data_IF_818085593097
#
_entry.id   IF_818085593097
#
_cell.length_a   1.000
_cell.length_b   1.000
_cell.length_c   1.000
_cell.angle_alpha   90.00
_cell.angle_beta   90.00
_cell.angle_gamma   90.00
#
_symmetry.space_group_name_H-M   'P 1'
#
loop_
_entity.id
_entity.type
_entity.pdbx_description
1 polymer ?
#
# COMPACT_ATOMS: atom_id res chain seq x y z
N UNK A 1 -45.34 -17.37 33.12
CA UNK A 1 -44.70 -18.88 32.95
C UNK A 1 -45.26 -18.70 31.27
N UNK A 2 -44.42 -18.37 30.48
CA UNK A 2 -44.23 -18.56 29.02
C UNK A 2 -42.87 -18.78 28.22
N UNK A 3 -42.18 -19.78 28.38
CA UNK A 3 -41.39 -21.19 28.14
C UNK A 3 -41.11 -20.54 26.81
N UNK A 4 -40.50 -19.40 25.72
CA UNK A 4 -40.43 -19.49 24.27
C UNK A 4 -39.00 -20.48 23.99
N UNK A 5 -39.15 -21.67 23.84
CA UNK A 5 -38.39 -22.32 22.73
C UNK A 5 -38.15 -21.93 21.53
N UNK A 6 -36.68 -20.73 21.52
CA UNK A 6 -36.34 -20.71 20.39
C UNK A 6 -35.44 -22.32 19.78
N UNK A 7 -36.62 -22.73 18.73
CA UNK A 7 -35.39 -23.69 17.69
C UNK A 7 -34.34 -22.92 17.15
N UNK A 8 -33.13 -22.92 17.43
CA UNK A 8 -31.92 -22.67 16.73
C UNK A 8 -32.35 -23.50 15.49
N UNK A 9 -32.44 -23.40 14.31
CA UNK A 9 -32.45 -23.62 12.77
C UNK A 9 -31.07 -23.75 12.79
N UNK A 10 -29.97 -25.19 13.43
CA UNK A 10 -28.68 -24.85 12.62
C UNK A 10 -28.64 -25.24 10.92
N UNK A 11 -28.88 -24.32 10.09
CA UNK A 11 -28.39 -24.87 9.34
C UNK A 11 -27.27 -25.54 8.83
N UNK A 12 -27.49 -26.86 8.73
CA UNK A 12 -26.07 -27.91 8.26
C UNK A 12 -25.61 -27.06 6.92
N UNK A 13 -24.50 -26.51 6.82
CA UNK A 13 -23.49 -26.01 5.90
C UNK A 13 -22.65 -27.45 5.69
N UNK A 14 -23.53 -27.62 4.36
CA UNK A 14 -22.15 -28.87 3.59
C UNK A 14 -20.81 -28.45 3.45
N UNK A 15 -20.00 -29.15 4.26
CA UNK A 15 -18.43 -28.89 4.57
C UNK A 15 -17.78 -28.66 2.91
N UNK A 16 -17.84 -27.40 3.21
CA UNK A 16 -17.28 -26.71 2.01
C UNK A 16 -16.32 -27.70 0.82
N UNK A 17 -15.59 -28.49 1.94
CA UNK A 17 -14.17 -29.36 1.87
C UNK A 17 -15.08 -30.78 2.23
N UNK A 18 -15.45 -31.85 1.58
CA UNK A 18 -15.60 -33.21 1.75
C UNK A 18 -14.42 -33.95 1.57
N UNK A 19 -13.95 -34.88 2.19
CA UNK A 19 -13.01 -36.23 1.66
C UNK A 19 -11.34 -35.40 1.44
N UNK A 20 -10.76 -35.69 0.13
CA UNK A 20 -9.75 -35.27 -0.55
C UNK A 20 -10.07 -35.16 -1.88
N UNK A 21 -9.31 -33.62 -1.77
CA UNK A 21 -9.39 -32.74 -3.41
C UNK A 21 -8.87 -32.03 -3.27
N UNK A 22 -8.79 -31.32 -4.95
CA UNK A 22 -7.96 -30.46 -5.11
C UNK A 22 -8.72 -29.54 -6.69
N UNK A 23 -8.82 -28.39 -6.30
CA UNK A 23 -9.00 -26.99 -7.51
C UNK A 23 -8.33 -26.21 -7.65
N UNK A 24 -8.38 -25.95 -9.11
CA UNK A 24 -7.19 -24.76 -10.04
C UNK A 24 -7.94 -23.66 -10.63
N UNK A 25 -7.93 -22.81 -10.21
CA UNK A 25 -8.67 -21.77 -10.63
C UNK A 25 -7.84 -20.64 -10.97
N UNK A 26 -8.27 -20.16 -12.22
CA UNK A 26 -7.73 -18.45 -12.99
C UNK A 26 -8.33 -17.94 -13.07
N UNK A 27 -7.52 -16.55 -12.49
CA UNK A 27 -8.34 -15.11 -12.89
C UNK A 27 -7.28 -14.14 -13.65
N UNK A 28 -7.63 -13.84 -15.17
CA UNK A 28 -7.38 -12.60 -15.94
C UNK A 28 -7.46 -11.60 -15.12
N UNK A 29 -6.43 -10.35 -15.22
CA UNK A 29 -6.64 -9.14 -14.36
C UNK A 29 -6.79 -8.41 -15.29
N UNK A 30 -7.28 -7.30 -15.31
CA UNK A 30 -7.65 -6.26 -16.06
C UNK A 30 -7.54 -4.97 -15.39
N UNK A 31 -7.07 -3.79 -16.29
CA UNK A 31 -6.89 -2.45 -15.69
C UNK A 31 -7.73 -1.60 -17.68
N UNK A 32 -8.85 -1.19 -17.06
CA UNK A 32 -9.59 -0.31 -18.23
C UNK A 32 -9.85 -0.94 -19.69
N UNK A 33 -10.31 -2.56 -19.23
CA UNK A 33 -10.00 -3.28 -20.46
C UNK A 33 -9.25 -3.65 -20.98
N UNK A 34 -7.57 -3.85 -20.37
CA UNK A 34 -6.21 -3.71 -21.15
C UNK A 34 -5.48 -5.04 -20.13
N UNK A 35 -5.68 -6.36 -20.53
CA UNK A 35 -5.06 -7.69 -19.29
C UNK A 35 -3.77 -6.99 -19.08
N UNK A 36 -3.48 -7.06 -17.66
CA UNK A 36 -1.93 -6.82 -17.02
C UNK A 36 -1.62 -8.03 -16.46
N UNK A 37 -2.23 -9.03 -15.70
CA UNK A 37 -1.64 -10.03 -15.25
C UNK A 37 -2.31 -11.14 -15.27
N UNK A 38 -2.42 -12.34 -14.39
CA UNK A 38 -3.40 -13.18 -13.81
C UNK A 38 -3.20 -13.76 -12.49
N UNK A 39 -4.36 -14.40 -11.90
CA UNK A 39 -4.14 -15.01 -10.61
C UNK A 39 -4.14 -16.54 -11.26
N UNK A 40 -3.37 -17.36 -10.38
CA UNK A 40 -3.91 -18.50 -10.36
C UNK A 40 -3.69 -19.18 -8.79
N UNK A 41 -4.40 -19.84 -8.81
CA UNK A 41 -4.84 -20.45 -7.15
C UNK A 41 -5.39 -21.90 -7.34
N UNK A 42 -4.57 -22.69 -6.90
CA UNK A 42 -4.91 -24.10 -6.23
C UNK A 42 -5.07 -24.38 -4.63
N UNK A 43 -6.18 -24.70 -4.72
CA UNK A 43 -6.45 -25.42 -3.79
C UNK A 43 -6.36 -26.41 -3.01
N UNK A 44 -6.04 -27.51 -2.40
CA UNK A 44 -6.04 -28.85 -2.15
C UNK A 44 -6.47 -29.17 -0.84
N UNK A 45 -7.29 -29.81 -0.48
CA UNK A 45 -7.76 -30.50 0.73
C UNK A 45 -7.85 -31.68 1.40
N UNK A 46 -7.39 -32.26 2.41
CA UNK A 46 -7.62 -33.34 3.04
C UNK A 46 -8.03 -33.66 4.37
N UNK A 47 -8.83 -34.55 5.18
CA UNK A 47 -8.88 -34.65 6.57
C UNK A 47 -7.78 -33.88 7.88
N UNK A 48 -6.09 -34.02 7.38
CA UNK A 48 -4.80 -33.29 7.77
C UNK A 48 -5.46 -31.66 7.90
N UNK A 49 -6.19 -31.01 6.87
CA UNK A 49 -6.30 -29.33 6.47
C UNK A 49 -6.43 -29.25 5.24
N UNK A 50 -5.89 -27.80 4.83
CA UNK A 50 -6.39 -27.24 3.46
C UNK A 50 -4.25 -26.60 3.69
N UNK A 51 -4.13 -26.86 2.38
CA UNK A 51 -3.27 -26.22 1.39
C UNK A 51 -4.13 -25.15 0.23
N UNK A 52 -3.81 -24.07 0.10
CA UNK A 52 -4.19 -23.04 -0.78
C UNK A 52 -2.91 -22.21 -1.15
N UNK A 53 -2.59 -22.82 -2.60
CA UNK A 53 -0.95 -21.75 -3.20
C UNK A 53 -2.21 -20.96 -4.43
N UNK A 54 -1.14 -19.67 -4.17
CA UNK A 54 -1.63 -18.73 -5.54
C UNK A 54 -0.56 -18.34 -5.83
N UNK A 55 -0.71 -17.61 -7.42
CA UNK A 55 0.39 -16.94 -7.71
C UNK A 55 0.03 -15.99 -8.56
N UNK A 56 0.00 -14.50 -8.35
CA UNK A 56 -0.76 -13.50 -8.74
C UNK A 56 1.06 -12.87 -9.32
N UNK A 57 0.64 -12.87 -11.23
CA UNK A 57 1.92 -11.98 -12.09
C UNK A 57 0.79 -10.67 -12.61
N UNK A 58 1.64 -9.79 -12.65
CA UNK A 58 1.72 -8.75 -13.71
C UNK A 58 2.86 -8.35 -14.07
N UNK A 59 2.34 -7.80 -15.25
CA UNK A 59 3.21 -7.04 -16.46
C UNK A 59 3.00 -5.45 -16.32
N UNK A 60 4.01 -4.65 -16.43
CA UNK A 60 4.11 -3.35 -17.11
C UNK A 60 5.34 -3.11 -17.57
N UNK A 61 5.27 -2.66 -19.41
CA UNK A 61 6.05 -2.27 -20.07
C UNK A 61 6.41 -0.69 -19.96
N UNK A 62 7.95 -0.57 -19.73
CA UNK A 62 8.30 0.88 -19.66
C UNK A 62 9.10 0.77 -21.17
N UNK A 63 9.12 1.80 -21.51
CA UNK A 63 9.79 2.48 -23.23
C UNK A 63 11.30 1.44 -23.34
N UNK A 64 12.07 1.10 -22.09
CA UNK A 64 13.44 0.08 -21.80
C UNK A 64 13.46 -0.68 -21.45
N UNK A 65 12.26 -1.51 -21.00
CA UNK A 65 12.29 -2.73 -19.44
C UNK A 65 11.15 -2.88 -19.34
N UNK A 66 10.77 -4.27 -19.41
CA UNK A 66 9.49 -4.78 -18.94
C UNK A 66 9.71 -5.12 -17.50
N UNK A 67 8.55 -4.06 -16.84
CA UNK A 67 8.76 -4.66 -15.43
C UNK A 67 7.68 -5.96 -15.16
N UNK A 68 8.26 -7.11 -14.37
CA UNK A 68 7.19 -8.24 -13.72
C UNK A 68 7.53 -8.14 -12.30
N UNK A 69 6.14 -8.19 -12.22
CA UNK A 69 5.83 -8.54 -10.64
C UNK A 69 5.10 -10.46 -10.46
N UNK A 70 5.68 -10.72 -9.67
CA UNK A 70 5.56 -12.16 -8.98
C UNK A 70 5.28 -12.31 -7.54
N UNK A 71 4.17 -12.99 -7.46
CA UNK A 71 3.77 -12.88 -5.67
C UNK A 71 2.89 -15.03 -5.80
N UNK A 72 4.32 -15.13 -4.92
CA UNK A 72 3.53 -16.70 -4.63
C UNK A 72 3.73 -16.96 -3.40
N UNK A 73 2.50 -17.40 -3.07
CA UNK A 73 1.64 -17.92 -1.90
C UNK A 73 1.01 -18.80 -0.93
N UNK A 74 1.61 -19.42 -0.46
CA UNK A 74 1.30 -20.99 0.18
C UNK A 74 0.37 -20.33 1.55
N UNK A 75 -0.78 -20.86 1.75
CA UNK A 75 -1.35 -20.76 3.21
C UNK A 75 -1.51 -22.03 3.31
N UNK A 76 -1.44 -22.82 4.67
CA UNK A 76 -1.78 -24.06 5.29
C UNK A 76 -2.97 -23.49 6.37
N UNK A 77 -4.23 -24.09 6.34
CA UNK A 77 -5.04 -24.31 7.49
C UNK A 77 -4.81 -25.47 8.21
N UNK A 78 -5.17 -25.33 8.99
CA UNK A 78 -6.11 -26.60 9.96
C UNK A 78 -7.45 -27.29 9.70
N UNK A 79 -7.95 -28.56 9.89
CA UNK A 79 -9.68 -28.92 9.69
C UNK A 79 -10.41 -28.47 9.69
N UNK A 80 -10.40 -27.44 10.79
CA UNK A 80 -11.48 -26.02 11.69
C UNK A 80 -10.85 -24.76 10.63
N UNK A 81 -9.89 -24.73 9.72
CA UNK A 81 -10.09 -23.33 8.85
C UNK A 81 -9.49 -22.37 9.63
N UNK A 82 -8.55 -22.54 10.14
CA UNK A 82 -7.76 -21.69 11.17
C UNK A 82 -6.19 -22.21 10.35
N UNK A 83 -5.73 -20.82 10.14
CA UNK A 83 -4.13 -20.44 9.91
C UNK A 83 -3.26 -21.05 10.71
N UNK A 84 -2.65 -21.81 10.20
CA UNK A 84 -1.31 -22.89 10.83
C UNK A 84 0.10 -22.04 10.26
N UNK A 85 0.23 -21.69 9.11
CA UNK A 85 1.39 -21.70 8.71
C UNK A 85 1.21 -20.74 7.24
N UNK A 86 1.96 -19.46 6.96
CA UNK A 86 2.04 -19.44 5.41
C UNK A 86 3.39 -19.26 5.07
N UNK A 87 3.82 -19.37 3.91
CA UNK A 87 4.72 -18.46 3.09
C UNK A 87 4.43 -18.01 1.81
N UNK A 88 5.33 -16.63 1.33
CA UNK A 88 5.07 -15.74 0.59
C UNK A 88 6.61 -15.02 0.14
N UNK A 89 6.55 -15.54 -1.10
CA UNK A 89 7.54 -14.95 -2.02
C UNK A 89 7.28 -13.85 -2.94
N UNK A 90 7.38 -12.76 -2.90
CA UNK A 90 7.65 -11.89 -3.72
C UNK A 90 8.52 -11.44 -4.70
N UNK A 91 8.75 -11.64 -5.77
CA UNK A 91 9.65 -10.63 -6.77
C UNK A 91 9.16 -10.19 -7.46
N UNK A 92 10.07 -8.90 -7.40
CA UNK A 92 9.66 -7.41 -8.22
C UNK A 92 10.88 -7.12 -9.19
N UNK A 93 10.98 -7.58 -10.36
CA UNK A 93 11.98 -7.39 -11.18
C UNK A 93 13.11 -7.78 -10.81
N UNK A 94 13.32 -9.07 -10.01
CA UNK A 94 14.55 -9.52 -9.68
C UNK A 94 14.74 -9.07 -8.43
N UNK A 95 14.23 -8.57 -7.32
CA UNK A 95 14.47 -8.04 -6.14
C UNK A 95 13.25 -9.43 -5.35
N UNK A 96 13.82 -9.83 -4.07
CA UNK A 96 13.42 -10.79 -3.57
C UNK A 96 13.25 -10.01 -2.53
N UNK A 97 12.03 -10.68 -1.82
CA UNK A 97 11.01 -10.88 -0.72
C UNK A 97 10.71 -11.76 -0.45
N UNK A 98 11.46 -12.77 0.74
CA UNK A 98 10.90 -14.04 1.27
C UNK A 98 9.96 -13.57 2.68
N UNK A 99 8.46 -13.49 3.12
CA UNK A 99 8.22 -13.70 4.23
C UNK A 99 7.43 -15.02 4.98
N UNK A 100 7.75 -15.78 5.94
CA UNK A 100 7.41 -16.93 6.36
C UNK A 100 6.68 -16.99 7.77
N UNK A 101 5.48 -17.78 7.85
CA UNK A 101 4.93 -17.12 9.10
C UNK A 101 4.23 -18.38 10.19
N UNK A 102 4.19 -18.72 10.96
CA UNK A 102 3.67 -19.55 11.98
C UNK A 102 3.02 -19.23 13.33
N UNK A 103 1.43 -20.03 13.41
CA UNK A 103 0.84 -19.80 14.60
C UNK A 103 1.05 -20.46 15.56
N UNK A 104 1.36 -20.00 16.87
CA UNK A 104 1.71 -20.46 18.27
C UNK A 104 0.39 -20.14 18.93
N UNK A 105 -0.65 -20.67 19.52
CA UNK A 105 -1.30 -20.45 19.52
C UNK A 105 -2.34 -19.61 19.39
N UNK A 106 -2.47 -17.78 19.68
CA UNK A 106 -2.86 -16.86 18.78
C UNK A 106 -2.18 -15.57 18.84
N UNK A 107 -0.40 -16.12 18.74
CA UNK A 107 0.51 -14.96 18.30
C UNK A 107 1.12 -15.60 16.67
N UNK A 108 1.12 -14.70 15.87
CA UNK A 108 1.98 -15.16 14.94
C UNK A 108 2.73 -14.47 14.48
N UNK A 109 3.95 -15.49 14.75
CA UNK A 109 5.64 -15.64 14.69
C UNK A 109 6.13 -15.35 12.92
N UNK A 110 6.65 -14.27 12.77
CA UNK A 110 7.07 -14.30 11.11
C UNK A 110 8.14 -13.84 11.09
N UNK A 111 8.85 -14.53 9.80
CA UNK A 111 10.18 -13.46 9.56
C UNK A 111 9.93 -13.30 7.75
N UNK A 112 10.48 -12.21 7.82
CA UNK A 112 10.60 -11.21 6.89
C UNK A 112 12.72 -11.24 6.32
N UNK A 113 12.57 -11.45 5.01
CA UNK A 113 13.88 -11.70 4.31
C UNK A 113 13.74 -11.00 3.12
N UNK A 114 14.74 -10.20 2.97
CA UNK A 114 14.78 -9.20 1.24
C UNK A 114 16.19 -9.25 1.72
N UNK A 115 17.01 -8.39 0.43
CA UNK A 115 18.47 -7.86 0.27
C UNK A 115 18.78 -7.07 1.61
N UNK A 116 19.68 -7.49 2.70
CA UNK A 116 20.13 -6.65 3.74
C UNK A 116 18.96 -6.65 4.22
N UNK A 117 18.35 -7.58 5.02
CA UNK A 117 17.42 -7.33 5.68
C UNK A 117 16.45 -8.56 5.89
N UNK A 118 16.58 -8.64 7.40
CA UNK A 118 16.74 -10.64 8.02
C UNK A 118 15.88 -10.19 9.58
N UNK A 119 14.72 -10.02 9.50
CA UNK A 119 13.93 -9.95 11.18
C UNK A 119 12.71 -10.82 10.93
N UNK A 120 12.63 -11.00 12.40
CA UNK A 120 11.40 -12.12 13.34
C UNK A 120 10.45 -10.79 13.91
N UNK A 121 9.10 -10.82 13.49
CA UNK A 121 8.11 -10.09 14.50
C UNK A 121 7.06 -11.15 14.92
N UNK A 122 6.34 -10.49 15.84
CA UNK A 122 5.27 -11.14 16.35
C UNK A 122 3.82 -10.21 16.57
N UNK A 123 2.87 -10.87 16.03
CA UNK A 123 1.54 -10.33 15.59
C UNK A 123 0.88 -11.17 16.88
N UNK A 124 -0.19 -10.19 17.76
CA UNK A 124 -1.22 -11.20 18.10
C UNK A 124 -2.68 -10.83 17.56
N UNK A 125 -2.91 -12.11 17.36
CA UNK A 125 -4.35 -12.34 16.84
C UNK A 125 -5.53 -12.40 17.84
N UNK A 126 -6.42 -11.43 17.72
CA UNK A 126 -7.69 -11.52 18.51
C UNK A 126 -8.84 -12.40 17.93
N UNK A 127 -9.81 -12.53 18.23
CA UNK A 127 -10.98 -13.34 17.81
C UNK A 127 -11.91 -12.78 16.32
N UNK A 128 -11.70 -11.58 16.30
CA UNK A 128 -11.90 -11.00 15.17
C UNK A 128 -10.46 -11.03 13.71
N UNK A 129 -9.48 -11.11 14.50
CA UNK A 129 -8.39 -11.00 13.22
C UNK A 129 -8.04 -12.29 12.55
N UNK A 130 -8.25 -11.76 11.20
CA UNK A 130 -7.92 -13.13 10.35
C UNK A 130 -7.16 -13.24 8.92
N UNK A 131 -6.15 -13.72 9.06
CA UNK A 131 -5.28 -13.55 7.59
C UNK A 131 -5.73 -13.41 6.41
N UNK A 132 -5.65 -12.63 5.48
CA UNK A 132 -6.02 -11.77 4.04
C UNK A 132 -6.70 -13.12 3.14
N UNK A 133 -5.75 -14.19 3.34
CA UNK A 133 -5.98 -14.90 2.54
C UNK A 133 -7.22 -16.46 3.06
N UNK A 134 -7.50 -15.82 3.98
CA UNK A 134 -8.23 -17.23 4.55
C UNK A 134 -10.05 -16.08 4.63
N UNK A 135 -9.55 -14.91 4.26
CA UNK A 135 -11.18 -14.36 4.67
C UNK A 135 -12.20 -14.87 4.22
N UNK A 136 -11.96 -15.29 2.42
CA UNK A 136 -12.67 -15.87 1.86
C UNK A 136 -13.72 -17.19 1.99
N UNK A 137 -12.48 -18.03 1.92
CA UNK A 137 -13.26 -19.29 2.42
C UNK A 137 -13.67 -19.37 3.29
N UNK A 138 -13.68 -19.03 5.09
CA UNK A 138 -14.13 -18.60 6.24
C UNK A 138 -15.53 -18.39 6.33
N UNK A 139 -15.90 -17.26 5.16
CA UNK A 139 -17.38 -16.76 4.99
C UNK A 139 -17.93 -17.56 4.13
N UNK A 140 -17.41 -18.56 3.23
CA UNK A 140 -18.22 -19.19 2.51
C UNK A 140 -18.54 -20.33 3.14
N UNK A 141 -17.26 -20.68 4.21
CA UNK A 141 -17.66 -21.94 4.83
C UNK A 141 -19.08 -21.92 6.03
N UNK A 142 -19.11 -20.33 6.12
CA UNK A 142 -20.10 -19.84 7.32
C UNK A 142 -21.64 -20.33 6.66
N UNK A 143 -21.51 -20.30 5.85
CA UNK A 143 -22.59 -20.06 4.42
C UNK A 143 -23.50 -18.56 4.25
N UNK A 144 -23.11 -18.54 2.82
CA UNK A 144 -23.32 -16.86 2.26
C UNK A 144 -24.85 -16.86 2.42
N UNK A 145 -25.25 -15.43 2.66
CA UNK A 145 -26.47 -15.47 3.04
C UNK A 145 -26.84 -13.67 2.40
N UNK A 146 -27.75 -13.21 1.51
CA UNK A 146 -27.95 -11.80 0.96
C UNK A 146 -28.01 -11.02 2.56
N UNK A 147 -27.72 -9.64 2.80
CA UNK A 147 -27.92 -8.71 3.40
C UNK A 147 -26.37 -9.44 5.15
N UNK A 148 -26.46 -10.03 4.74
CA UNK A 148 -25.03 -10.63 6.04
C UNK A 148 -23.74 -9.41 5.41
N UNK A 149 -23.29 -8.81 6.85
CA UNK A 149 -22.52 -8.11 6.83
C UNK A 149 -21.58 -8.30 8.00
N UNK A 150 -20.47 -7.52 8.06
CA UNK A 150 -19.60 -7.94 9.28
C UNK A 150 -18.36 -6.85 9.26
N UNK A 151 -17.57 -6.52 10.44
CA UNK A 151 -16.21 -5.85 10.51
C UNK A 151 -15.20 -6.81 10.97
N UNK A 152 -13.88 -7.23 10.06
CA UNK A 152 -13.18 -7.85 10.59
C UNK A 152 -11.52 -6.97 10.70
N UNK A 153 -10.85 -7.51 11.12
CA UNK A 153 -9.47 -7.16 11.04
C UNK A 153 -8.60 -7.68 10.50
N UNK A 154 -8.09 -7.68 9.57
CA UNK A 154 -7.06 -8.42 8.45
C UNK A 154 -5.53 -8.33 8.16
N UNK A 155 -5.23 -9.28 8.44
CA UNK A 155 -3.55 -9.17 8.74
C UNK A 155 -3.56 -9.61 7.25
N UNK A 156 -2.85 -8.85 6.46
CA UNK A 156 -2.34 -8.52 4.77
C UNK A 156 -0.91 -9.44 5.25
N UNK A 157 -1.04 -10.63 4.49
CA UNK A 157 0.43 -11.03 4.77
C UNK A 157 1.36 -10.44 3.48
N UNK A 158 0.99 -9.82 2.90
CA UNK A 158 2.25 -9.70 1.75
C UNK A 158 2.35 -8.10 2.03
N UNK A 159 1.74 -7.24 3.07
CA UNK A 159 2.33 -6.22 3.76
C UNK A 159 2.90 -6.04 4.83
N UNK A 160 2.22 -6.99 6.10
CA UNK A 160 2.11 -7.34 7.19
C UNK A 160 1.81 -6.18 7.89
N UNK A 161 1.02 -5.96 7.81
CA UNK A 161 0.09 -5.01 8.21
C UNK A 161 -1.40 -5.77 8.41
N UNK A 162 -1.64 -5.06 10.06
CA UNK A 162 -3.15 -5.12 10.30
C UNK A 162 -3.94 -4.22 9.77
N UNK A 163 -5.08 -4.54 9.09
CA UNK A 163 -6.19 -3.40 8.40
C UNK A 163 -7.56 -3.61 8.70
N UNK A 164 -8.40 -2.87 9.01
CA UNK A 164 -10.05 -3.32 9.12
C UNK A 164 -10.66 -3.30 7.95
N UNK A 165 -11.08 -4.20 7.94
CA UNK A 165 -12.59 -4.95 6.52
C UNK A 165 -13.83 -4.72 7.05
N UNK A 166 -14.41 -3.65 6.62
CA UNK A 166 -16.41 -3.84 6.01
C UNK A 166 -16.63 -4.98 5.24
N UNK A 167 -16.72 -5.76 5.45
CA UNK A 167 -17.85 -6.63 4.38
C UNK A 167 -19.42 -6.73 4.45
N UNK A 168 -20.17 -6.51 3.35
CA UNK A 168 -21.49 -6.87 3.18
C UNK A 168 -21.36 -7.69 1.98
N UNK A 169 -22.62 -8.59 2.00
CA UNK A 169 -23.19 -9.74 0.76
C UNK A 169 -24.40 -8.73 0.62
N UNK A 170 -24.50 -8.38 -1.01
CA UNK A 170 -25.53 -7.35 -1.31
C UNK A 170 -26.57 -8.54 -2.09
N UNK A 171 -26.09 -9.45 -2.73
CA UNK A 171 -27.33 -9.69 -3.89
C UNK A 171 -26.68 -10.65 -3.95
N UNK A 172 -27.70 -11.58 -4.55
CA UNK A 172 -27.44 -12.56 -5.94
C UNK A 172 -27.46 -12.10 -7.44
N UNK A 173 -26.44 -13.08 -8.25
CA UNK A 173 -26.75 -12.48 -9.46
C UNK A 173 -25.90 -14.11 -10.50
N UNK A 174 -26.73 -14.60 -11.04
CA UNK A 174 -26.75 -15.26 -12.27
C UNK A 174 -25.21 -14.61 -13.21
N UNK A 175 -24.19 -15.00 -13.78
CA UNK A 175 -23.12 -15.03 -14.54
C UNK A 175 -23.39 -15.84 -15.63
N UNK A 176 -23.07 -15.98 -17.15
CA UNK A 176 -22.66 -16.70 -18.02
C UNK A 176 -21.22 -17.07 -17.92
N UNK A 177 -20.72 -18.31 -17.98
CA UNK A 177 -19.24 -19.25 -17.97
C UNK A 177 -19.37 -19.95 -18.84
N UNK A 178 -18.39 -19.76 -19.71
CA UNK A 178 -18.51 -21.01 -20.71
C UNK A 178 -20.21 -21.72 -20.77
N UNK A 179 -20.86 -20.60 -21.66
CA UNK A 179 -21.95 -21.29 -21.75
C UNK A 179 -23.13 -21.65 -20.75
N UNK A 180 -22.51 -21.66 -19.40
CA UNK A 180 -23.40 -22.17 -18.12
C UNK A 180 -23.78 -20.87 -17.39
N UNK A 181 -25.12 -20.85 -17.00
CA UNK A 181 -25.24 -20.42 -15.96
C UNK A 181 -24.76 -20.50 -15.03
N UNK A 182 -24.57 -19.33 -13.76
CA UNK A 182 -23.78 -19.77 -12.79
C UNK A 182 -24.36 -18.64 -11.49
N UNK A 183 -24.79 -19.12 -10.35
CA UNK A 183 -25.51 -18.28 -9.20
C UNK A 183 -24.31 -17.42 -8.50
N UNK A 184 -23.93 -16.70 -8.25
CA UNK A 184 -23.11 -16.01 -7.72
C UNK A 184 -24.15 -15.00 -6.68
N UNK A 185 -23.09 -15.23 -5.23
CA UNK A 185 -23.61 -14.00 -4.66
C UNK A 185 -22.34 -12.85 -4.51
N UNK A 186 -23.09 -11.50 -4.47
CA UNK A 186 -22.11 -10.39 -4.97
C UNK A 186 -21.42 -10.25 -3.23
N UNK A 187 -20.55 -10.08 -3.19
CA UNK A 187 -19.65 -9.72 -1.48
C UNK A 187 -19.32 -8.78 -1.55
N UNK A 188 -19.33 -7.22 -1.25
CA UNK A 188 -18.93 -5.81 -1.50
C UNK A 188 -17.69 -5.72 0.06
N UNK A 189 -16.91 -5.85 -0.50
CA UNK A 189 -15.76 -5.62 0.93
C UNK A 189 -15.29 -4.07 0.80
N UNK A 190 -14.77 -3.28 2.08
CA UNK A 190 -14.38 -2.10 1.74
C UNK A 190 -13.28 -1.95 2.93
N UNK A 191 -11.54 -1.33 2.96
CA UNK A 191 -10.52 -1.58 3.33
C UNK A 191 -10.01 0.23 3.31
N UNK A 192 -9.85 1.14 3.85
CA UNK A 192 -8.93 2.25 4.05
C UNK A 192 -9.60 2.77 2.24
N UNK A 193 -10.83 3.24 2.35
CA UNK A 193 -11.34 3.42 1.55
C UNK A 193 -11.21 2.73 0.04
N UNK A 194 -10.78 1.88 -0.66
CA UNK A 194 -10.72 0.90 -1.37
C UNK A 194 -12.36 0.45 -1.28
N UNK A 195 -12.76 -0.40 -2.45
CA UNK A 195 -13.54 -1.24 -2.88
C UNK A 195 -13.30 -2.16 -3.55
N UNK A 196 -13.86 -3.36 -3.18
CA UNK A 196 -13.79 -4.14 -3.91
C UNK A 196 -15.18 -5.55 -3.99
N UNK A 197 -16.29 -5.53 -5.16
CA UNK A 197 -16.86 -6.57 -5.38
C UNK A 197 -16.12 -7.48 -6.00
N UNK A 198 -17.07 -8.42 -5.33
CA UNK A 198 -16.71 -10.06 -5.81
C UNK A 198 -17.74 -10.98 -5.91
N UNK A 199 -18.06 -11.78 -6.66
CA UNK A 199 -18.84 -12.67 -7.42
C UNK A 199 -18.28 -14.03 -7.11
N UNK A 200 -19.09 -14.56 -6.19
CA UNK A 200 -18.47 -15.59 -5.42
C UNK A 200 -19.55 -16.78 -5.97
N UNK A 201 -19.20 -18.14 -6.15
CA UNK A 201 -20.59 -19.18 -5.92
C UNK A 201 -20.32 -19.84 -4.67
N UNK A 202 -21.56 -20.97 -4.43
CA UNK A 202 -21.47 -21.66 -3.19
C UNK A 202 -20.09 -22.03 -2.72
N UNK A 203 -19.53 -22.69 -3.42
CA UNK A 203 -18.12 -23.66 -3.62
C UNK A 203 -16.85 -23.25 -3.63
N UNK A 204 -17.44 -21.50 -3.15
CA UNK A 204 -16.09 -20.75 -3.27
C UNK A 204 -15.26 -20.26 -4.29
N UNK A 205 -15.95 -20.60 -5.18
CA UNK A 205 -15.18 -20.62 -6.75
C UNK A 205 -15.66 -18.80 -7.34
N UNK A 206 -14.81 -18.12 -7.43
CA UNK A 206 -14.26 -16.85 -7.99
C UNK A 206 -14.75 -16.62 -9.44
N UNK A 207 -15.72 -15.83 -9.76
CA UNK A 207 -15.95 -15.51 -11.58
C UNK A 207 -15.64 -14.20 -11.97
N UNK A 208 -15.80 -12.85 -11.09
CA UNK A 208 -15.73 -11.45 -11.19
C UNK A 208 -15.43 -11.19 -10.01
N UNK A 209 -14.25 -10.31 -9.95
CA UNK A 209 -13.99 -8.97 -9.17
C UNK A 209 -13.92 -7.99 -9.72
N UNK A 210 -14.15 -6.84 -9.34
CA UNK A 210 -14.25 -5.62 -9.59
C UNK A 210 -13.94 -4.05 -8.43
N UNK A 211 -13.32 -3.25 -9.04
CA UNK A 211 -12.78 -2.40 -7.58
C UNK A 211 -12.77 -1.15 -8.09
N UNK A 212 -12.93 -0.11 -7.19
CA UNK A 212 -13.67 0.86 -7.70
C UNK A 212 -12.33 2.07 -8.15
N UNK A 213 -10.95 1.38 -8.47
CA UNK A 213 -10.18 1.81 -9.14
C UNK A 213 -9.74 1.79 -10.77
N UNK A 214 -10.73 1.11 -10.79
CA UNK A 214 -11.32 0.44 -12.45
C UNK A 214 -10.48 -0.74 -12.94
N UNK A 215 -9.75 -1.46 -11.52
CA UNK A 215 -9.47 -3.00 -12.19
C UNK A 215 -10.20 -3.97 -12.13
N UNK A 216 -10.54 -5.17 -12.81
CA UNK A 216 -11.36 -5.93 -12.97
C UNK A 216 -10.60 -7.32 -12.90
N UNK A 217 -11.14 -8.52 -12.55
CA UNK A 217 -10.47 -9.76 -12.82
C UNK A 217 -11.89 -10.38 -12.74
N UNK A 218 -11.46 -11.95 -13.97
CA UNK A 218 -12.19 -12.61 -14.58
C UNK A 218 -11.86 -14.07 -14.40
N UNK A 219 -12.46 -14.95 -14.44
CA UNK A 219 -12.42 -16.15 -14.40
C UNK A 219 -12.40 -17.01 -15.73
N UNK A 220 -10.69 -17.43 -15.77
CA UNK A 220 -10.69 -17.67 -17.91
C UNK A 220 -10.01 -19.14 -17.85
N UNK A 221 -9.99 -19.79 -18.65
CA UNK A 221 -8.81 -20.84 -18.98
C UNK A 221 -7.48 -20.55 -18.72
N UNK A 222 -6.90 -21.73 -18.11
CA UNK A 222 -5.61 -21.24 -18.46
C UNK A 222 -4.60 -20.54 -19.43
N UNK A 223 -5.08 -21.38 -20.46
CA UNK A 223 -4.61 -20.61 -21.48
C UNK A 223 -4.82 -19.35 -21.93
N UNK A 224 -5.93 -18.92 -21.75
CA UNK A 224 -6.08 -17.11 -22.11
C UNK A 224 -6.17 -16.28 -20.73
N UNK A 225 -6.22 -16.97 -19.38
CA UNK A 225 -5.78 -16.20 -18.31
C UNK A 225 -3.85 -15.70 -18.39
N UNK A 226 -3.13 -16.25 -18.96
CA UNK A 226 -1.82 -16.63 -19.07
C UNK A 226 -1.21 -15.64 -20.49
N UNK A 227 -2.19 -15.36 -21.68
CA UNK A 227 -1.73 -14.79 -22.51
C UNK A 227 -2.40 -13.22 -22.22
N UNK A 228 -0.80 -12.72 -22.14
CA UNK A 228 -0.97 -10.92 -22.09
C UNK A 228 -0.42 -10.42 -23.40
N UNK A 229 -1.38 -9.78 -24.15
CA UNK A 229 -0.91 -9.23 -25.59
C UNK A 229 -0.51 -8.05 -25.50
N UNK A 230 -1.10 -7.24 -24.74
CA UNK A 230 -0.61 -6.12 -24.29
C UNK A 230 -0.29 -5.44 -22.87
N UNK A 231 0.80 -5.44 -22.28
CA UNK A 231 1.43 -4.99 -21.21
C UNK A 231 1.11 -3.45 -21.08
N UNK A 232 0.26 -2.90 -19.57
CA UNK A 232 -0.02 -1.84 -19.76
C UNK A 232 1.41 -0.77 -19.54
N UNK A 233 1.43 0.25 -20.11
CA UNK A 233 2.90 0.62 -20.41
C UNK A 233 2.56 2.04 -19.32
N UNK A 234 3.93 2.41 -18.76
CA UNK A 234 4.20 3.09 -17.90
C UNK A 234 3.69 4.56 -17.95
N UNK A 235 3.80 4.97 -19.10
CA UNK A 235 2.78 6.20 -19.73
C UNK A 235 0.75 6.11 -18.92
N UNK A 236 0.44 4.82 -18.73
CA UNK A 236 -1.01 4.36 -18.78
C UNK A 236 -0.61 4.75 -17.37
N UNK A 237 0.55 4.06 -16.38
CA UNK A 237 0.11 4.54 -14.81
C UNK A 237 0.27 5.73 -14.20
N UNK A 238 0.93 6.71 -15.10
CA UNK A 238 1.52 7.86 -14.81
C UNK A 238 -0.52 8.67 -15.35
N UNK A 239 -0.52 8.11 -15.97
CA UNK A 239 -1.90 8.53 -16.74
C UNK A 239 -3.24 8.43 -15.61
N UNK A 240 -3.10 7.34 -15.08
CA UNK A 240 -4.00 7.26 -13.93
C UNK A 240 -4.01 7.80 -12.69
N UNK A 241 -2.58 8.14 -12.37
CA UNK A 241 -2.59 8.76 -11.01
C UNK A 241 -2.29 10.42 -11.80
N UNK A 242 -2.24 10.57 -12.61
CA UNK A 242 -2.05 12.57 -12.57
C UNK A 242 -3.49 13.60 -12.23
N UNK A 243 -3.15 14.01 -11.32
CA UNK A 243 -4.48 14.95 -11.23
C UNK A 243 -4.22 15.96 -11.95
N UNK A 244 -5.43 16.18 -12.63
CA UNK A 244 -5.24 17.71 -13.37
C UNK A 244 -5.82 19.16 -12.40
N UNK A 245 -5.13 19.73 -12.27
CA UNK A 245 -5.63 21.17 -11.52
C UNK A 245 -6.76 21.80 -12.05
N UNK A 246 -7.30 23.09 -11.79
CA UNK A 246 -8.33 24.17 -12.43
C UNK A 246 -7.11 24.68 -13.39
N UNK A 247 -5.79 24.95 -12.98
CA UNK A 247 -5.14 25.74 -13.81
C UNK A 247 -3.98 25.18 -13.43
N UNK A 248 -2.37 25.38 -14.75
CA UNK A 248 -0.98 25.19 -14.41
C UNK A 248 -0.56 25.85 -12.88
N UNK A 249 0.18 25.56 -12.20
CA UNK A 249 1.42 26.21 -11.37
C UNK A 249 2.50 26.83 -12.30
N UNK A 250 2.82 27.90 -12.30
CA UNK A 250 3.76 28.77 -13.61
C UNK A 250 5.10 28.47 -12.72
N UNK A 251 5.48 28.31 -11.32
CA UNK A 251 6.74 28.15 -11.00
C UNK A 251 6.60 27.13 -10.03
N UNK A 252 6.41 25.66 -9.79
CA UNK A 252 6.46 25.23 -8.43
C UNK A 252 7.57 25.38 -7.72
N UNK A 253 8.80 25.48 -7.64
CA UNK A 253 9.92 25.17 -7.26
C UNK A 253 9.96 26.27 -6.12
N UNK A 254 9.30 27.64 -6.91
CA UNK A 254 9.30 29.08 -6.24
C UNK A 254 7.49 29.23 -5.76
N UNK A 255 7.22 28.62 -5.24
CA UNK A 255 5.94 28.58 -5.00
C UNK A 255 5.96 28.42 -3.27
N UNK A 256 5.83 29.51 -2.79
CA UNK A 256 5.74 29.32 -0.78
C UNK A 256 4.78 29.57 -0.27
N UNK A 257 3.44 29.78 -1.23
CA UNK A 257 1.70 29.85 -0.26
C UNK A 257 0.50 29.62 -1.44
N UNK A 258 0.53 28.56 -1.33
CA UNK A 258 -1.08 28.31 -1.82
C UNK A 258 -2.22 27.49 -0.91
N UNK A 259 -3.50 27.86 -1.27
CA UNK A 259 -4.49 26.93 -1.28
C UNK A 259 -5.23 26.08 -2.33
N UNK A 260 -5.26 25.15 -1.55
CA UNK A 260 -6.15 24.01 -2.39
C UNK A 260 -7.05 23.46 -1.79
N UNK A 261 -8.25 23.02 -2.84
CA UNK A 261 -9.37 22.52 -2.27
C UNK A 261 -9.21 21.41 -3.16
N UNK A 262 -9.80 19.89 -2.40
CA UNK A 262 -9.14 18.68 -2.39
C UNK A 262 -10.71 17.99 -2.16
N UNK A 263 -11.34 17.68 -3.40
CA UNK A 263 -12.26 16.88 -3.21
C UNK A 263 -12.62 15.25 -3.99
N UNK A 264 -13.14 14.36 -4.02
CA UNK A 264 -13.50 13.74 -2.66
C UNK A 264 -12.34 13.29 -1.65
N UNK A 265 -13.18 13.94 -0.43
CA UNK A 265 -12.28 13.26 1.07
C UNK A 265 -13.18 12.63 1.65
N UNK A 266 -13.26 11.22 2.24
CA UNK A 266 -13.80 10.86 2.88
C UNK A 266 -14.21 10.73 4.42
N UNK A 267 -13.27 11.67 4.71
CA UNK A 267 -13.72 11.96 6.17
C UNK A 267 -12.93 13.53 6.04
N UNK A 268 -13.28 14.58 7.51
CA UNK A 268 -12.56 15.40 7.73
C UNK A 268 -10.76 15.38 8.11
N UNK A 269 -10.74 13.77 8.57
CA UNK A 269 -9.52 13.65 9.36
C UNK A 269 -8.83 13.04 8.61
N UNK A 270 -8.96 12.73 7.07
CA UNK A 270 -8.04 12.05 5.64
C UNK A 270 -7.03 12.41 5.54
N UNK A 271 -7.22 13.81 5.90
CA UNK A 271 -6.13 14.77 5.73
C UNK A 271 -5.14 15.37 6.56
N UNK A 272 -3.61 14.65 6.73
CA UNK A 272 -2.95 15.19 7.60
C UNK A 272 -2.61 16.78 8.08
N UNK A 273 -2.61 17.54 9.21
CA UNK A 273 -2.07 18.18 9.33
C UNK A 273 -0.24 18.85 10.14
N UNK A 274 0.06 19.34 9.11
CA UNK A 274 1.37 20.37 10.09
C UNK A 274 1.49 21.50 10.55
N UNK A 275 2.99 21.72 10.42
CA UNK A 275 3.20 23.27 10.59
C UNK A 275 2.95 24.01 9.34
N UNK A 276 3.16 23.09 7.95
CA UNK A 276 3.31 23.89 6.73
C UNK A 276 2.15 23.45 6.41
N UNK A 277 0.69 22.29 6.39
CA UNK A 277 -0.30 22.19 5.72
C UNK A 277 -1.00 22.72 6.74
N UNK A 278 -2.23 23.35 6.69
CA UNK A 278 -3.06 23.50 7.63
C UNK A 278 -4.83 23.33 7.13
N UNK A 279 -5.81 22.55 7.78
CA UNK A 279 -6.63 22.95 7.15
C UNK A 279 -7.67 24.12 7.36
N UNK A 280 -8.08 24.76 6.35
CA UNK A 280 -8.93 26.31 6.65
C UNK A 280 -10.24 26.49 6.73
N UNK A 281 -10.52 25.01 5.63
CA UNK A 281 -12.47 24.87 5.71
C UNK A 281 -12.70 23.32 5.50
N UNK A 282 -13.60 22.63 6.10
CA UNK A 282 -14.26 21.58 5.53
C UNK A 282 -15.42 21.85 5.36
N UNK A 283 -16.45 21.17 4.11
CA UNK A 283 -17.76 21.24 3.39
C UNK A 283 -18.24 19.39 3.30
N UNK A 284 -19.60 19.60 4.32
CA UNK A 284 -19.61 18.32 3.56
C UNK A 284 -20.77 18.34 2.73
N UNK A 285 -20.26 17.04 1.55
CA UNK A 285 -21.20 16.82 0.41
C UNK A 285 -22.76 15.81 0.68
N UNK A 286 -23.31 15.91 -0.63
CA UNK A 286 -25.18 15.37 -0.23
C UNK A 286 -24.43 13.77 -0.32
N UNK A 287 -23.46 13.16 -1.22
CA UNK A 287 -22.97 12.14 -1.07
C UNK A 287 -22.43 10.69 0.14
N UNK A 288 -21.84 12.28 1.06
CA UNK A 288 -21.22 11.87 2.51
C UNK A 288 -19.73 12.16 2.12
N UNK A 289 -19.17 12.17 1.30
CA UNK A 289 -18.38 13.32 1.24
C UNK A 289 -17.69 14.16 1.45
N UNK A 290 -16.39 14.93 1.52
CA UNK A 290 -15.92 16.03 1.94
C UNK A 290 -14.96 17.01 0.93
N UNK A 291 -15.39 17.95 0.66
CA UNK A 291 -14.45 19.13 0.31
C UNK A 291 -13.57 19.63 1.47
N UNK A 292 -12.24 19.76 1.10
CA UNK A 292 -11.41 19.70 2.18
C UNK A 292 -10.39 20.70 1.74
N UNK A 293 -10.48 21.97 2.52
CA UNK A 293 -9.47 23.37 1.87
C UNK A 293 -8.19 23.34 2.67
N UNK A 294 -7.63 23.52 2.04
CA UNK A 294 -5.76 23.12 2.76
C UNK A 294 -5.28 24.95 2.64
N UNK A 295 -4.41 24.85 3.33
CA UNK A 295 -3.16 26.08 2.67
C UNK A 295 -2.02 25.31 3.17
N UNK A 296 -1.02 25.53 2.18
CA UNK A 296 0.35 25.04 2.29
C UNK A 296 1.14 26.22 2.30
N UNK A 297 2.11 26.29 3.10
CA UNK A 297 3.26 26.81 3.17
C UNK A 297 4.62 26.02 3.16
N UNK A 298 5.19 26.36 2.53
CA UNK A 298 6.96 26.72 2.08
C UNK A 298 7.89 26.60 3.68
N UNK A 299 8.98 26.15 4.25
CA UNK A 299 9.40 26.58 5.02
C UNK A 299 10.52 27.74 4.81
N UNK A 300 10.48 29.01 6.00
CA UNK A 300 10.95 30.09 5.46
C UNK A 300 12.96 29.67 6.01
N UNK A 301 13.75 30.50 5.22
CA UNK A 301 15.17 30.27 5.40
C UNK A 301 15.30 30.96 6.45
N UNK A 302 14.40 31.47 7.31
CA UNK A 302 14.90 32.12 8.56
C UNK A 302 14.95 31.46 9.66
N UNK A 303 14.76 30.29 9.44
CA UNK A 303 14.48 29.43 10.58
C UNK A 303 15.41 28.83 11.27
N UNK A 304 16.59 28.85 10.21
CA UNK A 304 17.64 28.06 10.33
C UNK A 304 18.49 28.57 11.57
N UNK A 305 18.12 29.57 12.04
CA UNK A 305 19.38 29.61 13.75
C UNK A 305 18.75 29.67 14.65
N UNK A 306 16.93 29.13 14.97
CA UNK A 306 15.99 28.85 15.96
C UNK A 306 16.51 27.47 16.50
N UNK A 307 16.48 26.67 15.42
CA UNK A 307 16.92 25.14 15.55
C UNK A 307 17.48 24.17 16.29
N UNK A 308 18.46 25.31 16.46
CA UNK A 308 19.83 24.87 17.19
C UNK A 308 19.78 24.56 18.66
N UNK A 309 18.77 25.47 19.17
CA UNK A 309 18.40 25.78 20.83
C UNK A 309 17.17 25.10 21.50
N UNK A 310 16.60 24.27 20.35
CA UNK A 310 15.19 23.65 21.23
C UNK A 310 15.77 22.01 21.45
N UNK A 311 15.72 21.72 23.12
CA UNK A 311 15.83 20.41 23.49
C UNK A 311 15.13 19.42 22.18
N UNK A 312 15.89 18.24 22.20
CA UNK A 312 15.44 17.23 21.36
C UNK A 312 14.32 16.27 22.46
N UNK A 313 13.50 16.98 21.80
CA UNK A 313 12.07 16.08 22.66
C UNK A 313 12.59 14.60 22.49
N UNK A 314 12.44 13.63 23.48
CA UNK A 314 12.66 11.92 22.85
C UNK A 314 11.35 11.90 21.52
N UNK A 315 11.95 11.74 20.59
CA UNK A 315 11.25 11.16 19.60
C UNK A 315 10.95 9.49 19.91
N UNK A 316 9.43 9.11 18.90
CA UNK A 316 9.53 7.54 18.95
C UNK A 316 10.60 6.98 18.36
N UNK A 317 11.12 6.05 19.00
CA UNK A 317 11.97 4.99 18.45
C UNK A 317 12.12 4.53 16.97
N UNK A 318 10.61 4.28 16.87
CA UNK A 318 10.18 3.88 15.24
C UNK A 318 10.84 4.62 14.17
N UNK A 319 10.91 5.92 14.58
CA UNK A 319 11.46 6.91 13.17
C UNK A 319 13.29 6.37 13.24
N UNK A 320 13.74 5.85 14.19
CA UNK A 320 14.71 4.83 13.74
C UNK A 320 15.22 3.92 13.73
N UNK A 321 14.15 3.21 13.49
CA UNK A 321 14.00 2.04 13.22
C UNK A 321 14.29 1.25 11.58
N UNK A 322 14.85 0.30 11.41
CA UNK A 322 15.19 -0.16 10.23
C UNK A 322 13.87 -1.36 9.72
N UNK A 323 13.46 -0.96 8.54
CA UNK A 323 12.30 -1.67 7.44
C UNK A 323 13.06 -2.40 6.57
N UNK A 324 12.15 -3.15 5.88
CA UNK A 324 12.62 -4.12 4.83
C UNK A 324 13.40 -3.25 3.53
N UNK A 325 12.68 -1.94 3.75
CA UNK A 325 12.88 -1.03 2.53
C UNK A 325 13.91 -0.17 2.96
N UNK A 326 14.33 0.59 4.01
CA UNK A 326 15.09 0.91 4.41
C UNK A 326 16.16 0.06 6.04
N UNK A 327 17.09 -0.47 5.06
CA UNK A 327 18.10 -1.21 5.83
C UNK A 327 19.10 0.12 6.58
N UNK A 328 18.93 0.68 7.65
CA UNK A 328 19.46 1.90 8.24
C UNK A 328 20.86 0.98 9.02
N UNK A 329 20.78 -0.07 9.00
CA UNK A 329 21.67 -1.00 10.11
C UNK A 329 22.53 -1.87 9.15
N UNK A 330 22.53 -1.66 7.74
CA UNK A 330 23.20 -2.43 6.73
C UNK A 330 24.66 -1.84 6.66
N UNK A 331 25.78 -2.99 6.57
CA UNK A 331 27.16 -2.22 7.05
C UNK A 331 27.58 -0.96 5.92
N UNK A 332 26.89 -1.24 4.28
CA UNK A 332 26.97 -0.27 3.69
C UNK A 332 26.60 0.93 3.53
N UNK A 333 25.70 1.37 3.94
CA UNK A 333 24.55 2.45 4.50
C UNK A 333 25.35 2.83 5.89
N UNK A 334 25.57 2.12 6.55
CA UNK A 334 26.40 2.72 8.36
C UNK A 334 28.07 3.10 7.28
N UNK A 335 28.62 2.80 6.62
CA UNK A 335 29.75 3.05 6.28
C UNK A 335 29.58 4.59 5.36
N UNK A 336 28.94 4.85 4.63
CA UNK A 336 28.31 5.75 4.21
C UNK A 336 28.14 7.15 4.87
N UNK A 337 26.82 6.70 6.03
CA UNK A 337 26.37 7.75 6.92
C UNK A 337 27.40 8.02 7.52
N UNK A 338 28.58 7.37 8.05
CA UNK A 338 30.06 8.01 8.52
C UNK A 338 30.72 9.06 7.82
N UNK A 339 30.46 8.30 6.57
CA UNK A 339 31.54 9.35 5.91
C UNK A 339 30.78 10.58 5.48
N UNK A 340 29.70 10.81 5.77
CA UNK A 340 29.02 11.50 5.19
C UNK A 340 28.63 12.68 6.49
N UNK A 341 28.60 12.14 7.59
CA UNK A 341 29.30 12.85 8.89
C UNK A 341 30.37 12.99 9.74
N UNK A 342 31.61 13.06 8.56
CA UNK A 342 33.11 13.44 9.12
C UNK A 342 32.66 14.87 9.63
N UNK A 343 32.65 15.98 10.28
CA UNK A 343 33.14 17.17 10.61
C UNK A 343 32.14 17.76 11.99
N UNK A 344 31.66 17.17 12.50
CA UNK A 344 30.88 17.89 13.69
C UNK A 344 29.72 18.83 13.71
N UNK A 345 29.16 18.12 12.06
CA UNK A 345 28.03 19.22 11.81
C UNK A 345 26.71 18.89 12.48
N UNK A 346 25.97 20.07 12.33
CA UNK A 346 24.37 19.68 13.52
C UNK A 346 23.46 18.41 12.29
N UNK A 347 23.17 17.75 13.29
CA UNK A 347 21.49 17.30 12.29
C UNK A 347 21.26 18.01 11.60
N UNK A 348 20.74 19.27 11.31
CA UNK A 348 20.30 19.63 10.31
C UNK A 348 21.15 19.92 9.24
N UNK A 349 22.16 20.68 9.39
CA UNK A 349 23.30 20.68 8.16
C UNK A 349 23.64 18.96 7.37
N UNK A 350 23.80 18.07 8.44
CA UNK A 350 24.31 16.53 7.76
C UNK A 350 23.03 16.23 7.05
N UNK A 351 21.65 16.57 7.85
CA UNK A 351 20.38 16.17 6.59
C UNK A 351 20.56 16.97 5.67
N UNK A 352 20.82 17.65 4.76
CA UNK A 352 20.90 18.41 3.84
C UNK A 352 21.99 17.76 3.34
N UNK A 353 23.13 17.62 3.67
CA UNK A 353 24.46 17.04 3.15
C UNK A 353 23.96 15.89 2.34
N UNK A 354 23.16 15.34 3.69
CA UNK A 354 22.29 13.94 2.73
C UNK A 354 21.64 13.78 1.64
N UNK A 355 20.69 14.79 1.68
CA UNK A 355 19.81 15.34 0.44
C UNK A 355 20.60 15.76 -0.61
N UNK A 356 20.93 16.65 -0.26
CA UNK A 356 22.35 16.44 -1.97
C UNK A 356 22.90 15.52 -2.61
N UNK A 357 23.46 14.72 -1.61
CA UNK A 357 24.45 13.86 -1.61
C UNK A 357 23.64 12.67 -2.60
N UNK A 358 22.20 12.30 -2.22
CA UNK A 358 21.05 11.25 -2.50
C UNK A 358 20.74 11.92 -4.26
N UNK A 359 20.14 13.07 -4.17
CA UNK A 359 20.01 14.18 -5.52
C UNK A 359 21.54 14.01 -6.11
N UNK A 360 22.37 13.77 -6.23
CA UNK A 360 23.64 14.19 -7.05
C UNK A 360 24.02 12.60 -7.58
N UNK A 361 23.72 11.73 -6.45
CA UNK A 361 24.45 10.33 -6.65
C UNK A 361 23.40 9.38 -7.14
N UNK A 362 22.30 9.59 -6.89
CA UNK A 362 21.10 8.38 -7.67
C UNK A 362 20.55 9.44 -9.09
N UNK A 363 20.90 8.72 -9.98
CA UNK A 363 19.92 9.18 -11.55
C UNK A 363 18.50 8.89 -11.38
N UNK A 364 17.25 10.15 -11.06
CA UNK A 364 16.21 9.59 -11.38
C UNK A 364 15.88 8.82 -12.80
N UNK A 365 15.42 7.87 -12.58
CA UNK A 365 14.84 7.09 -13.38
C UNK A 365 14.19 5.96 -12.84
N UNK A 366 12.91 5.51 -13.89
CA UNK A 366 12.20 4.49 -13.66
C UNK A 366 12.38 3.20 -13.50
N UNK A 367 13.14 2.88 -12.47
CA UNK A 367 13.57 1.42 -12.06
C UNK A 367 13.09 0.79 -11.18
N UNK A 368 13.43 -0.76 -11.01
CA UNK A 368 12.65 -1.43 -10.26
C UNK A 368 13.86 -1.52 -8.82
N UNK A 369 14.25 -0.49 -8.54
CA UNK A 369 15.14 -0.32 -7.28
C UNK A 369 13.80 -0.10 -6.27
N UNK A 370 13.83 -1.18 -4.88
CA UNK A 370 12.79 -1.46 -4.49
C UNK A 370 13.15 -1.16 -2.91
N UNK A 371 14.75 -1.14 -2.48
CA UNK A 371 14.92 -0.76 -1.26
C UNK A 371 16.44 0.17 -1.13
N UNK A 372 16.56 1.26 -0.14
CA UNK A 372 17.58 1.91 0.30
C UNK A 372 18.86 0.98 -0.53
N UNK A 373 18.93 0.04 -0.16
CA UNK A 373 20.20 -1.21 -0.41
C UNK A 373 20.56 -1.15 -2.08
N UNK A 374 19.38 -1.43 -2.22
CA UNK A 374 19.30 -1.22 -4.34
C UNK A 374 19.45 -0.06 -4.83
N UNK A 375 18.95 0.97 -4.25
CA UNK A 375 19.13 2.63 -4.77
C UNK A 375 20.76 3.01 -4.30
N UNK A 376 21.04 2.43 -3.65
CA UNK A 376 22.89 2.80 -3.26
C UNK A 376 23.74 1.94 -3.92
N UNK A 377 22.98 0.76 -4.29
CA UNK A 377 24.36 -0.35 -5.19
C UNK A 377 24.01 0.30 -6.89
N UNK A 378 23.01 0.20 -6.74
CA UNK A 378 22.69 0.73 -8.68
C UNK A 378 22.72 2.21 -9.12
N UNK A 379 22.42 2.80 -8.24
CA UNK A 379 22.93 4.67 -8.30
C UNK A 379 21.35 5.31 -9.47
N UNK A 380 20.01 4.81 -9.23
CA UNK A 380 19.62 4.72 -10.04
C UNK A 380 17.88 4.79 -9.17
N UNK A 381 17.31 5.33 -9.74
CA UNK A 381 15.41 5.08 -8.77
C UNK A 381 14.94 6.29 -8.68
N UNK A 382 13.37 5.78 -8.51
CA UNK A 382 12.06 6.91 -8.35
C UNK A 382 12.49 7.41 -6.94
N UNK A 383 11.26 8.22 -7.18
CA UNK A 383 10.53 9.25 -5.34
C UNK A 383 11.40 8.19 -4.61
N UNK A 384 10.39 6.87 -4.80
CA UNK A 384 10.65 6.08 -3.51
C UNK A 384 11.89 5.69 -3.16
N UNK A 385 12.54 5.26 -3.87
CA UNK A 385 14.44 4.87 -3.99
C UNK A 385 15.29 6.47 -3.12
N UNK A 386 14.84 7.48 -3.89
CA UNK A 386 15.62 8.28 -3.21
C UNK A 386 15.47 8.51 -1.66
N UNK A 387 13.83 8.40 -1.07
CA UNK A 387 13.46 8.89 -0.47
C UNK A 387 13.88 7.57 0.97
N UNK A 388 13.88 6.56 0.38
CA UNK A 388 14.52 4.84 1.02
C UNK A 388 15.64 5.43 1.48
N UNK A 389 16.79 5.53 0.31
CA UNK A 389 18.06 5.97 0.97
C UNK A 389 18.16 7.01 1.42
N UNK A 390 17.90 7.95 1.38
CA UNK A 390 17.69 9.61 2.34
C UNK A 390 17.37 8.73 3.79
N UNK A 391 16.39 8.03 3.69
CA UNK A 391 15.96 7.75 4.95
C UNK A 391 16.56 7.01 5.59
N UNK A 392 16.99 6.02 5.23
CA UNK A 392 17.95 5.14 5.33
C UNK A 392 19.61 5.34 6.10
N UNK A 393 20.25 6.39 5.15
CA UNK A 393 21.60 7.27 5.52
C UNK A 393 21.33 8.26 7.11
N UNK A 394 20.30 9.31 7.18
CA UNK A 394 19.70 9.67 8.39
C UNK A 394 19.23 8.99 9.67
N UNK A 395 18.63 7.89 9.56
CA UNK A 395 18.37 7.08 10.79
C UNK A 395 19.86 6.28 10.97
N UNK A 396 20.48 5.92 9.83
CA UNK A 396 22.18 5.59 10.31
C UNK A 396 22.74 6.39 10.89
N UNK A 397 22.81 7.77 11.15
CA UNK A 397 22.86 9.00 11.59
C UNK A 397 22.35 9.22 12.80
N UNK A 398 21.36 8.46 13.29
CA UNK A 398 20.90 9.24 14.13
C UNK A 398 19.91 10.24 14.54
N UNK A 399 19.37 10.65 13.06
CA UNK A 399 18.65 11.52 12.63
C UNK A 399 17.09 10.75 12.90
N UNK A 400 16.01 10.75 13.79
CA UNK A 400 14.63 10.50 13.43
C UNK A 400 14.10 10.56 11.83
N UNK A 401 13.67 9.63 11.31
CA UNK A 401 13.46 10.01 9.64
C UNK A 401 11.97 9.18 9.52
N UNK A 402 10.87 10.24 9.02
CA UNK A 402 9.59 9.52 8.54
C UNK A 402 9.49 9.63 6.84
N UNK A 403 8.16 8.76 6.34
CA UNK A 403 8.22 9.18 5.39
C UNK A 403 7.04 9.36 5.02
N UNK A 404 7.17 10.22 4.31
CA UNK A 404 5.39 10.99 3.76
C UNK A 404 4.75 10.72 2.37
N UNK A 405 3.94 9.92 2.19
CA UNK A 405 3.04 9.95 0.73
C UNK A 405 2.19 11.02 1.04
N UNK A 406 2.47 11.37 -0.59
CA UNK A 406 1.16 12.89 -0.86
C UNK A 406 1.61 13.32 -2.37
N UNK A 407 0.98 14.35 -3.21
CA UNK A 407 0.95 15.03 -4.04
C UNK A 407 2.44 15.84 -4.36
N UNK A 408 2.97 15.62 -5.86
CA UNK A 408 3.52 16.90 -6.05
C UNK A 408 3.66 17.44 -7.26
N UNK A 409 3.13 18.59 -7.92
CA UNK A 409 3.22 19.44 -8.75
C UNK A 409 4.66 18.96 -10.10
N UNK A 410 3.94 18.23 -10.99
CA UNK A 410 5.21 17.66 -12.32
C UNK A 410 4.72 19.16 -13.56
N UNK A 411 5.30 19.81 -13.45
CA UNK A 411 5.63 20.63 -14.51
C UNK A 411 5.71 20.44 -16.14
N UNK A 412 6.09 18.67 -16.24
CA UNK A 412 6.11 18.15 -17.32
C UNK A 412 4.64 17.76 -17.83
N UNK A 413 4.20 17.22 -16.38
CA UNK A 413 2.84 17.04 -17.28
C UNK A 413 1.63 17.83 -16.79
N UNK A 414 2.05 19.02 -16.67
CA UNK A 414 1.04 19.73 -16.00
C UNK A 414 -0.06 19.97 -15.40
N UNK A 415 0.18 18.95 -13.95
CA UNK A 415 -0.72 18.32 -12.89
C UNK A 415 0.14 17.18 -11.33
N UNK A 416 -0.39 17.44 -10.67
CA UNK A 416 -0.11 16.59 -9.45
C UNK A 416 0.36 15.33 -10.20
N UNK A 417 1.61 14.67 -9.85
CA UNK A 417 1.53 13.01 -9.28
C UNK A 417 1.97 12.64 -7.85
N UNK A 418 1.56 11.67 -7.89
CA UNK A 418 1.96 11.21 -6.27
C UNK A 418 3.09 10.50 -6.16
N UNK A 419 3.29 10.89 -5.01
CA UNK A 419 4.98 11.23 -4.68
C UNK A 419 5.23 11.09 -3.38
N UNK A 420 6.37 10.32 -2.91
CA UNK A 420 7.05 10.27 -1.56
C UNK A 420 8.27 11.30 -1.25
N UNK A 421 8.52 11.49 -0.19
CA UNK A 421 9.50 12.14 0.34
C UNK A 421 9.74 12.36 1.96
N UNK A 422 11.09 12.05 2.34
CA UNK A 422 11.19 12.49 3.81
C UNK A 422 10.80 13.76 4.07
N UNK A 423 10.23 13.66 5.86
CA UNK A 423 10.86 14.23 6.95
C UNK A 423 11.76 14.12 7.80
N UNK A 424 12.51 14.94 8.19
CA UNK A 424 13.40 14.71 9.23
C UNK A 424 13.14 15.62 10.57
N UNK A 425 13.50 14.67 11.72
CA UNK A 425 13.57 15.13 12.87
C UNK A 425 14.64 16.21 13.75
N UNK A 426 14.68 17.26 13.72
CA UNK A 426 15.88 18.45 14.12
C UNK A 426 15.07 19.50 15.07
N UNK A 427 14.34 19.11 16.41
CA UNK A 427 13.74 19.81 16.74
C UNK A 427 12.63 20.53 16.75
N UNK A 428 12.09 20.03 15.38
CA UNK A 428 11.14 20.22 15.03
C UNK A 428 11.40 19.00 13.18
N UNK A 429 9.73 18.82 13.15
CA UNK A 429 10.06 17.94 11.86
C UNK A 429 10.16 18.89 10.57
N UNK A 430 11.34 18.46 9.74
CA UNK A 430 11.15 19.11 8.33
C UNK A 430 11.37 18.35 7.06
N UNK A 431 10.73 18.87 6.28
CA UNK A 431 10.19 18.28 4.93
C UNK A 431 11.35 18.55 3.58
N UNK A 432 12.21 17.81 3.37
CA UNK A 432 13.34 17.81 2.58
C UNK A 432 12.39 16.62 1.06
N UNK A 433 13.15 17.32 -0.16
CA UNK A 433 13.05 16.28 -1.32
C UNK A 433 14.68 15.65 -1.78
N UNK A 434 15.04 14.74 -1.63
CA UNK A 434 16.35 14.19 -2.58
C UNK A 434 15.98 14.30 -3.65
N UNK A 435 14.82 13.68 -4.38
CA UNK A 435 14.45 13.65 -6.10
C UNK A 435 14.74 14.44 -6.54
N UNK A 436 14.41 16.07 -5.97
CA UNK A 436 14.80 17.39 -6.32
C UNK A 436 15.38 18.26 -5.98
N UNK A 437 15.94 17.72 -5.12
CA UNK A 437 17.34 18.35 -4.57
C UNK A 437 16.75 19.62 -3.68
N UNK A 438 15.76 19.82 -3.18
CA UNK A 438 14.61 20.07 -2.08
C UNK A 438 15.32 20.27 -0.65
N UNK A 439 15.97 20.95 -0.01
CA UNK A 439 16.34 20.99 1.65
C UNK A 439 14.97 21.29 2.60
N UNK A 440 14.18 22.21 1.48
CA UNK A 440 12.91 22.35 1.90
C UNK A 440 11.70 22.18 1.04
N UNK A 441 11.01 21.24 1.25
CA UNK A 441 10.27 21.42 -0.26
C UNK A 441 8.90 22.74 -0.13
N UNK A 442 8.85 22.57 -1.33
CA UNK A 442 7.78 24.15 -1.82
C UNK A 442 6.31 23.55 -1.70
N UNK A 443 5.21 24.93 -1.66
CA UNK A 443 4.18 25.04 -1.34
C UNK A 443 3.17 23.42 -2.53
N UNK A 444 3.77 22.68 -3.17
CA UNK A 444 3.00 22.15 -4.29
C UNK A 444 3.11 20.33 -3.75
N UNK A 445 3.78 20.69 -2.47
CA UNK A 445 4.09 19.65 -2.03
C UNK A 445 2.67 18.98 -0.97
N UNK A 446 1.79 18.58 -1.27
CA UNK A 446 0.67 17.90 -0.79
C UNK A 446 0.51 16.80 0.46
N UNK A 447 1.04 17.02 1.45
CA UNK A 447 0.59 15.68 2.18
C UNK A 447 -0.56 14.98 2.25
N UNK A 448 -0.96 13.74 2.03
CA UNK A 448 -1.84 13.27 2.39
C UNK A 448 -1.53 11.40 3.28
N UNK A 449 -0.82 10.98 3.42
CA UNK A 449 -0.38 10.43 4.96
C UNK A 449 0.81 10.29 5.50
N UNK A 450 0.90 10.07 6.71
CA UNK A 450 2.46 10.00 7.63
C UNK A 450 2.21 8.78 7.63
N UNK A 451 3.83 8.64 7.56
CA UNK A 451 3.92 6.65 7.88
C UNK A 451 3.55 5.65 7.28
N UNK A 452 4.51 5.51 6.23
CA UNK A 452 4.36 4.59 5.32
C UNK A 452 4.16 3.03 6.29
N UNK A 453 4.54 2.75 6.96
CA UNK A 453 4.30 1.35 7.57
C UNK A 453 2.86 1.37 8.55
N UNK A 454 2.05 2.59 8.51
CA UNK A 454 1.03 2.33 9.15
C UNK A 454 0.02 1.82 8.25
N UNK A 455 -0.32 2.46 7.22
CA UNK A 455 -1.19 1.72 5.76
C UNK A 455 -0.39 2.18 4.35
N UNK A 456 -0.04 1.92 3.65
CA UNK A 456 0.15 2.26 2.17
C UNK A 456 -1.37 2.33 1.51
N UNK A 457 -2.38 2.05 1.95
CA UNK A 457 -3.31 1.76 1.67
C UNK A 457 -4.35 3.34 1.97
N UNK A 458 -3.94 4.08 3.00
CA UNK A 458 -4.73 5.42 2.93
C UNK A 458 -3.96 6.66 2.02
N UNK A 459 -3.49 5.92 0.73
CA UNK A 459 -2.87 7.09 -0.34
C UNK A 459 -3.64 5.92 -1.62
N UNK A 460 -4.26 4.46 -1.29
CA UNK A 460 -5.27 4.70 -2.18
C UNK A 460 -6.73 5.08 -2.36
N UNK A 461 -6.94 5.16 -0.74
CA UNK A 461 -8.46 6.37 -1.02
C UNK A 461 -8.28 7.53 -1.63
N UNK A 462 -7.32 8.15 -2.10
CA UNK A 462 -7.09 9.34 -3.18
C UNK A 462 -7.07 8.93 -4.55
N UNK A 463 -6.65 7.83 -5.17
CA UNK A 463 -5.75 7.75 -6.60
C UNK A 463 -7.06 7.51 -7.34
N UNK A 464 -6.94 7.90 -8.34
CA UNK A 464 -7.52 8.25 -9.55
C UNK A 464 -9.14 8.62 -9.16
N UNK A 465 -9.30 9.20 -7.72
CA UNK A 465 -10.22 9.57 -7.48
C UNK A 465 -10.83 11.60 -6.88
N UNK A 466 -9.55 11.36 -6.58
CA UNK A 466 -9.37 13.54 -6.09
C UNK A 466 -9.29 14.01 -7.34
N UNK A 467 -9.87 15.27 -7.03
CA UNK A 467 -9.81 16.18 -8.48
C UNK A 467 -9.03 17.80 -6.81
N UNK A 468 -8.43 18.11 -7.81
CA UNK A 468 -7.30 19.64 -6.89
C UNK A 468 -8.10 20.78 -7.73
N UNK A 469 -8.53 21.75 -7.22
CA UNK A 469 -8.01 23.06 -7.37
C UNK A 469 -7.44 24.34 -6.71
N UNK A 470 -6.40 25.33 -7.25
CA UNK A 470 -5.64 25.95 -6.34
C UNK A 470 -6.13 27.41 -6.39
N UNK A 471 -5.84 28.40 -5.52
CA UNK A 471 -5.55 29.97 -5.92
C UNK A 471 -4.32 30.68 -4.97
N UNK A 472 -3.97 31.74 -5.20
CA UNK A 472 -3.25 32.58 -4.43
C UNK A 472 -4.13 33.01 -3.31
N UNK A 473 -3.51 32.95 -1.52
CA UNK A 473 -4.22 33.06 -0.20
C UNK A 473 -5.03 34.48 -0.67
#
# INVERSE_FOLDING_TARGET
NLIFLIFAHIAHSQPLFEGEGEREDWLGTYYKGKKMGFTKSKTRWSPEGIVMDSTVFFKIRSKSIDQSTIIKHTTRLSPDLKLSSFSLLQEISGHRQQVEGKMEGNELHYRTKSLGYDKEKTVKFTEQTVPSSTFLINLVSDGLKVGQRGELRLFMEPLQLMVDLEYKILRQETLQYEGKSIDTFVIRQRFSGMETMIWVSHDGTVYRESTNMGFESFKERPQVAQKIDEAMTLSSVITMSLVKPNKPVPRPKNTYDLVYRIHPVSSPEAIPEDHRQKIIKVEKQEDGNYITTLRIKSESKKIDRTVQKKDETEQDPKYLEETAEVQSRHKMIQALARELSADGKSKWQLAKDINLWVHLNLKKEMVDTVTALDALLEKRGECQSHTYLFTALTRASGIPTRIINGLVYSKEYEGFLYHAWPEVFVGEWKAMDPTFGQDRVDATHIKLTENSNESPFHLMEFVGKIAISWSEP
#
